data_IF_424383704904
#
_entry.id   IF_424383704904
#
_cell.length_a   1.000
_cell.length_b   1.000
_cell.length_c   1.000
_cell.angle_alpha   90.00
_cell.angle_beta   90.00
_cell.angle_gamma   90.00
#
_symmetry.space_group_name_H-M   'P 1'
#
loop_
_entity.id
_entity.type
_entity.pdbx_description
1 polymer ?
#
# COMPACT_ATOMS: atom_id res chain seq x y z
N UNK A 1 -1.42 12.65 17.84
CA UNK A 1 -0.30 11.63 17.72
C UNK A 1 0.67 12.40 17.69
N UNK A 2 1.12 13.59 16.58
CA UNK A 2 2.39 13.93 17.29
C UNK A 2 3.04 14.27 18.48
N UNK A 3 1.76 14.40 19.19
CA UNK A 3 2.64 14.70 20.96
C UNK A 3 2.82 12.89 21.20
N UNK A 4 2.71 12.03 21.03
CA UNK A 4 3.27 10.48 21.00
C UNK A 4 4.22 10.17 20.50
N UNK A 5 4.50 10.74 19.66
CA UNK A 5 5.83 10.69 18.78
C UNK A 5 6.64 11.15 19.02
N UNK A 6 6.61 12.25 19.76
CA UNK A 6 7.88 13.05 20.58
C UNK A 6 8.12 12.29 21.68
N UNK A 7 7.45 12.08 22.25
CA UNK A 7 7.06 11.73 23.81
C UNK A 7 8.36 9.78 23.54
N UNK A 8 7.99 9.38 22.36
CA UNK A 8 8.78 8.42 22.16
C UNK A 8 9.94 8.47 21.44
N UNK A 9 10.09 9.18 20.67
CA UNK A 9 11.83 10.01 20.17
C UNK A 9 12.87 9.60 21.67
N UNK A 10 11.91 10.94 22.63
CA UNK A 10 12.62 11.21 23.57
C UNK A 10 13.01 10.17 24.71
N UNK A 11 11.90 9.15 24.34
CA UNK A 11 12.42 7.65 25.44
C UNK A 11 13.38 6.78 24.63
N UNK A 12 13.54 6.66 23.48
CA UNK A 12 14.24 6.00 22.46
C UNK A 12 15.57 6.92 22.30
N UNK A 13 15.94 8.29 23.12
CA UNK A 13 17.22 8.59 22.84
C UNK A 13 17.05 9.33 21.14
N UNK A 14 16.73 9.09 20.47
CA UNK A 14 16.96 9.67 19.29
C UNK A 14 17.35 10.84 18.79
N UNK A 15 18.35 11.57 17.87
CA UNK A 15 19.08 12.18 17.98
C UNK A 15 17.91 13.62 17.78
N UNK A 16 18.25 14.78 18.35
CA UNK A 16 16.60 15.93 18.14
C UNK A 16 16.78 16.21 16.59
N UNK A 17 18.15 16.37 15.74
CA UNK A 17 17.92 16.90 14.17
C UNK A 17 17.00 15.34 14.23
N UNK A 18 16.84 14.16 13.62
CA UNK A 18 16.56 13.19 12.96
C UNK A 18 14.89 12.96 13.44
N UNK A 19 14.83 13.57 15.09
CA UNK A 19 12.99 13.96 15.73
C UNK A 19 12.81 15.00 15.20
N UNK A 20 13.07 16.22 14.60
CA UNK A 20 13.01 17.13 14.07
C UNK A 20 12.19 16.70 12.70
N UNK A 21 13.15 16.02 11.66
CA UNK A 21 13.05 15.74 10.29
C UNK A 21 11.97 14.82 10.34
N UNK A 22 11.93 13.76 10.96
CA UNK A 22 10.76 12.81 11.20
C UNK A 22 9.64 13.64 11.88
N UNK A 23 9.24 14.27 12.71
CA UNK A 23 8.12 15.12 13.26
C UNK A 23 7.16 16.11 12.17
N UNK A 24 8.43 16.56 11.37
CA UNK A 24 7.85 17.74 10.08
C UNK A 24 7.48 16.37 8.90
N UNK A 25 7.69 15.31 8.38
CA UNK A 25 7.37 14.70 7.61
C UNK A 25 6.25 13.84 8.55
N UNK A 26 6.08 13.57 9.28
CA UNK A 26 4.89 13.44 9.35
C UNK A 26 3.66 14.09 9.59
N UNK A 27 4.15 15.26 9.72
CA UNK A 27 3.23 16.55 10.06
C UNK A 27 2.89 16.86 8.51
N UNK A 28 3.43 17.25 7.36
CA UNK A 28 3.58 16.63 5.65
C UNK A 28 2.90 16.03 5.36
N UNK A 29 2.60 14.93 5.98
CA UNK A 29 2.59 13.91 5.52
C UNK A 29 0.94 13.60 6.06
N UNK A 30 0.12 14.38 7.00
CA UNK A 30 -1.26 14.43 7.38
C UNK A 30 -2.19 15.71 6.87
N UNK A 31 -1.30 16.54 5.75
CA UNK A 31 -1.90 17.32 5.24
C UNK A 31 -2.82 17.24 3.59
N UNK A 32 -1.92 16.03 3.54
CA UNK A 32 -2.34 15.48 2.14
C UNK A 32 -3.80 15.28 2.10
N UNK A 33 -4.42 15.26 1.08
CA UNK A 33 -5.61 14.20 0.98
C UNK A 33 -4.89 12.76 1.58
N UNK A 34 -5.53 12.19 2.16
CA UNK A 34 -5.01 10.42 2.09
C UNK A 34 -6.43 9.76 1.53
N UNK A 35 -5.91 8.79 0.86
CA UNK A 35 -6.79 7.64 -0.07
C UNK A 35 -7.12 6.67 1.01
N UNK A 36 -8.16 6.46 1.42
CA UNK A 36 -8.93 5.82 2.33
C UNK A 36 -7.50 4.13 2.43
N UNK A 37 -7.42 3.42 3.21
CA UNK A 37 -7.09 1.93 3.08
C UNK A 37 -8.10 1.45 3.48
N UNK A 38 -8.00 -0.32 3.17
CA UNK A 38 -9.03 -1.08 3.61
C UNK A 38 -9.15 -0.69 4.85
N UNK A 39 -8.20 -0.54 5.95
CA UNK A 39 -8.13 -0.61 7.18
C UNK A 39 -8.77 0.43 8.16
N UNK A 40 -8.97 1.82 7.31
CA UNK A 40 -9.74 2.87 7.34
C UNK A 40 -11.28 2.94 7.09
N UNK A 41 -11.94 1.56 6.53
CA UNK A 41 -12.89 1.40 6.40
C UNK A 41 -13.85 0.40 7.41
N UNK A 42 -14.10 0.31 8.47
CA UNK A 42 -14.65 -0.41 9.57
C UNK A 42 -15.64 -1.04 9.18
N UNK A 43 -16.74 -0.98 8.07
CA UNK A 43 -17.53 -1.55 7.39
C UNK A 43 -17.34 -2.87 6.88
N UNK A 44 -15.91 -2.89 6.15
CA UNK A 44 -15.26 -3.93 5.28
C UNK A 44 -14.91 -4.62 6.28
N UNK A 45 -15.04 -4.89 7.52
CA UNK A 45 -14.43 -5.98 8.58
C UNK A 45 -15.75 -6.88 8.14
N UNK A 46 -17.54 -6.17 8.35
CA UNK A 46 -18.79 -6.95 8.36
C UNK A 46 -18.39 -7.49 6.94
N UNK A 47 -17.72 -7.91 6.00
CA UNK A 47 -17.94 -8.68 4.95
C UNK A 47 -17.70 -9.94 5.48
N UNK A 48 -18.14 -11.10 4.20
CA UNK A 48 -18.11 -12.54 4.81
C UNK A 48 -16.26 -12.39 4.04
N UNK A 49 -16.27 -13.43 3.69
CA UNK A 49 -14.43 -13.67 3.59
C UNK A 49 -14.52 -13.81 2.17
N UNK A 50 -15.61 -14.18 1.47
CA UNK A 50 -16.16 -14.42 0.13
C UNK A 50 -16.04 -13.04 -0.83
N UNK A 51 -16.85 -12.26 0.05
CA UNK A 51 -17.29 -10.76 -0.46
C UNK A 51 -15.62 -9.73 -0.48
N UNK A 52 -15.42 -10.51 0.65
CA UNK A 52 -13.75 -9.72 1.00
C UNK A 52 -12.69 -9.96 -0.47
N UNK A 53 -12.83 -11.18 -0.95
CA UNK A 53 -12.12 -11.51 -1.63
C UNK A 53 -12.32 -11.03 -3.04
N UNK A 54 -14.02 -11.16 -3.20
CA UNK A 54 -14.56 -10.38 -4.40
C UNK A 54 -14.40 -9.34 -5.25
N UNK A 55 -14.11 -7.69 -3.84
CA UNK A 55 -13.88 -6.94 -3.80
C UNK A 55 -12.36 -6.72 -4.02
N UNK A 56 -11.57 -7.39 -3.25
CA UNK A 56 -9.83 -7.45 -3.61
C UNK A 56 -9.74 -7.92 -4.99
N UNK A 57 -10.49 -8.90 -6.23
CA UNK A 57 -10.19 -9.16 -7.05
C UNK A 57 -11.05 -8.25 -8.08
N UNK A 58 -11.75 -7.07 -7.92
CA UNK A 58 -12.27 -6.12 -8.75
C UNK A 58 -11.22 -5.02 -8.74
N UNK A 59 -10.53 -4.79 -7.61
CA UNK A 59 -9.73 -3.91 -7.24
C UNK A 59 -8.24 -4.36 -7.77
N UNK A 60 -7.96 -5.24 -7.78
CA UNK A 60 -6.39 -5.76 -8.41
C UNK A 60 -6.74 -5.93 -9.86
N UNK A 61 -7.43 -6.76 -10.20
CA UNK A 61 -7.26 -7.71 -11.38
C UNK A 61 -7.30 -6.26 -12.63
N UNK A 62 -7.97 -5.34 -12.71
CA UNK A 62 -7.69 -4.04 -13.58
C UNK A 62 -6.30 -3.91 -13.96
N UNK A 63 -5.98 -4.09 -12.96
CA UNK A 63 -3.93 -3.57 -13.25
C UNK A 63 -3.11 -4.59 -13.59
N UNK A 64 -3.45 -6.01 -12.91
CA UNK A 64 -2.72 -7.27 -13.13
C UNK A 64 -2.88 -7.32 -13.88
N UNK A 65 -4.34 -7.56 -14.90
CA UNK A 65 -4.77 -7.98 -16.34
C UNK A 65 -3.77 -7.34 -16.99
N UNK A 66 -3.50 -6.44 -17.23
CA UNK A 66 -2.32 -5.25 -17.96
C UNK A 66 -1.09 -6.06 -18.56
N UNK A 67 -0.92 -7.03 -17.69
CA UNK A 67 0.13 -7.88 -18.22
C UNK A 67 0.03 -8.95 -18.92
N UNK A 68 0.16 -9.56 -20.58
CA UNK A 68 -0.48 -10.80 -21.19
C UNK A 68 -0.06 -12.12 -20.55
N UNK A 69 0.51 -12.04 -19.76
CA UNK A 69 0.50 -13.47 -18.63
C UNK A 69 -0.93 -13.24 -18.01
N UNK A 70 -1.34 -12.53 -16.95
CA UNK A 70 -2.23 -12.41 -16.52
C UNK A 70 -3.71 -12.16 -17.38
N UNK A 71 -3.74 -12.00 -17.95
CA UNK A 71 -4.64 -11.45 -19.40
C UNK A 71 -4.89 -12.98 -19.35
N UNK A 72 -4.41 -13.72 -20.04
CA UNK A 72 -4.34 -14.65 -20.39
C UNK A 72 -5.20 -16.15 -19.26
N UNK A 73 -4.38 -16.05 -17.99
CA UNK A 73 -4.79 -16.83 -16.88
C UNK A 73 -6.44 -17.06 -16.81
N UNK A 74 -6.65 -15.24 -16.96
CA UNK A 74 -8.63 -14.85 -16.16
C UNK A 74 -9.07 -15.53 -17.81
N UNK A 75 -8.61 -15.98 -18.58
CA UNK A 75 -9.14 -16.33 -20.00
C UNK A 75 -9.27 -18.07 -19.99
N UNK A 76 -8.01 -18.62 -19.35
CA UNK A 76 -7.93 -19.66 -19.60
C UNK A 76 -8.07 -20.67 -18.00
N UNK A 77 -8.05 -19.68 -16.98
CA UNK A 77 -8.10 -20.39 -15.57
C UNK A 77 -8.54 -19.10 -14.56
N UNK A 78 -9.68 -18.89 -14.59
CA UNK A 78 -10.05 -17.63 -13.62
C UNK A 78 -9.99 -18.01 -12.19
N UNK A 79 -10.34 -19.22 -11.49
CA UNK A 79 -9.78 -19.63 -10.00
C UNK A 79 -8.42 -19.20 -9.81
N UNK A 80 -7.18 -19.43 -10.55
CA UNK A 80 -5.99 -19.14 -10.78
C UNK A 80 -5.60 -17.71 -10.50
N UNK A 81 -6.23 -16.65 -11.01
CA UNK A 81 -6.33 -15.05 -10.87
C UNK A 81 -7.42 -14.71 -9.64
N UNK A 82 -8.24 -15.04 -9.49
CA UNK A 82 -8.44 -15.10 -8.22
C UNK A 82 -7.83 -15.26 -6.81
N UNK A 83 -6.78 -16.65 -6.94
CA UNK A 83 -6.12 -16.74 -5.94
C UNK A 83 -4.96 -15.99 -5.94
N UNK A 84 -4.64 -15.80 -7.21
CA UNK A 84 -3.43 -14.90 -7.05
C UNK A 84 -3.71 -13.50 -6.73
N UNK A 85 -4.79 -12.64 -7.11
CA UNK A 85 -5.07 -11.53 -6.29
C UNK A 85 -5.45 -11.54 -4.93
N UNK A 86 -5.93 -12.76 -4.28
CA UNK A 86 -5.97 -12.66 -3.22
C UNK A 86 -5.00 -12.84 -1.98
N UNK A 87 -4.05 -13.69 -2.37
CA UNK A 87 -2.76 -14.08 -1.96
C UNK A 87 -1.18 -12.94 -2.18
N UNK A 88 -1.21 -13.11 -3.48
CA UNK A 88 0.02 -11.85 -3.81
C UNK A 88 -0.05 -10.66 -4.20
N UNK A 89 -1.35 -9.72 -4.17
CA UNK A 89 -1.34 -8.44 -4.26
C UNK A 89 -1.94 -8.05 -2.66
N UNK A 90 -0.72 -6.56 -3.15
CA UNK A 90 -1.38 -5.58 -1.96
C UNK A 90 -1.54 -4.20 -2.77
N UNK A 91 -2.07 -3.54 -1.84
CA UNK A 91 -2.39 -1.92 -2.19
C UNK A 91 -2.01 -0.99 -1.43
N UNK A 92 -0.75 -0.47 -1.82
CA UNK A 92 0.37 -0.21 -1.27
C UNK A 92 -0.14 1.58 -1.60
N UNK A 93 -0.04 2.33 -0.46
CA UNK A 93 -0.09 4.52 -0.76
C UNK A 93 1.07 4.66 -0.43
N UNK A 94 1.88 5.73 -1.60
CA UNK A 94 2.88 5.95 -1.00
C UNK A 94 2.81 7.40 -1.63
N UNK A 95 3.67 8.42 -0.94
CA UNK A 95 3.45 9.87 -0.40
C UNK A 95 5.02 10.19 -1.38
N UNK A 96 4.79 11.48 -1.62
CA UNK A 96 5.51 12.46 -2.55
C UNK A 96 6.81 12.48 -1.43
N UNK A 97 7.94 11.72 -2.34
CA UNK A 97 9.69 11.74 -1.71
C UNK A 97 9.73 10.05 -0.49
N UNK A 98 8.87 9.56 -0.67
CA UNK A 98 8.75 7.76 -0.58
C UNK A 98 9.84 7.40 -1.45
N UNK A 99 10.80 6.12 -1.10
CA UNK A 99 11.75 6.15 -2.39
C UNK A 99 11.00 4.35 -2.11
N UNK A 100 10.45 3.88 -3.44
CA UNK A 100 10.26 2.92 -3.30
C UNK A 100 10.89 1.56 -3.63
N UNK A 101 11.75 2.03 -3.90
CA UNK A 101 13.36 1.17 -4.56
C UNK A 101 14.67 2.14 -4.26
N UNK A 102 15.11 1.07 -3.36
CA UNK A 102 17.03 1.82 -2.51
C UNK A 102 17.57 1.37 -3.29
N UNK A 103 18.48 1.83 -3.73
CA UNK A 103 19.57 1.16 -4.74
C UNK A 103 20.69 0.27 -3.61
N UNK A 104 20.75 -1.26 -4.63
CA UNK A 104 21.16 -1.70 -3.87
C UNK A 104 20.36 -3.08 -2.95
N UNK A 105 19.31 -2.92 -3.23
CA UNK A 105 18.27 -3.43 -2.32
C UNK A 105 17.85 -4.66 -3.20
N UNK A 106 17.60 -5.56 -2.88
CA UNK A 106 17.15 -6.94 -3.86
C UNK A 106 15.52 -6.75 -3.81
N UNK A 107 15.15 -6.72 -5.25
CA UNK A 107 13.83 -6.64 -5.12
C UNK A 107 12.60 -7.57 -4.85
N UNK A 108 12.01 -7.88 -3.67
CA UNK A 108 10.85 -8.72 -3.25
C UNK A 108 9.66 -8.61 -3.64
N UNK A 109 9.29 -7.52 -4.31
CA UNK A 109 7.76 -7.20 -4.98
C UNK A 109 7.96 -6.61 -6.29
N UNK A 110 7.33 -6.69 -7.10
CA UNK A 110 7.19 -5.76 -8.32
C UNK A 110 5.65 -4.76 -8.27
N UNK A 111 5.80 -3.82 -8.99
CA UNK A 111 4.72 -2.74 -8.22
C UNK A 111 3.99 -2.35 -9.59
N UNK A 112 2.87 -2.11 -9.49
CA UNK A 112 2.31 -1.29 -10.84
C UNK A 112 1.64 -0.09 -10.12
N UNK A 113 1.50 1.31 -10.96
CA UNK A 113 0.90 2.42 -10.60
C UNK A 113 -0.64 2.14 -10.97
N UNK A 114 -1.55 2.26 -10.02
CA UNK A 114 -2.85 2.45 -10.15
C UNK A 114 -2.81 3.81 -10.39
N UNK A 115 -2.88 5.00 -9.67
CA UNK A 115 -3.09 6.05 -9.83
C UNK A 115 -1.90 7.44 -9.55
N UNK A 116 -1.67 8.02 -9.89
CA UNK A 116 -0.25 9.08 -10.20
C UNK A 116 0.85 8.11 -10.96
N UNK A 117 1.92 8.86 -10.97
CA UNK A 117 3.16 9.10 -11.50
C UNK A 117 4.81 8.43 -10.10
N UNK A 118 5.50 8.24 -11.14
CA UNK A 118 6.72 7.80 -10.25
C UNK A 118 8.07 8.25 -11.09
N UNK A 119 7.43 9.54 -11.16
CA UNK A 119 8.90 10.53 -11.34
C UNK A 119 9.87 10.88 -10.05
#
# INVERSE_FOLDING_TARGET
>A
QIRRLRQYFKQMEVEPEIAVRLSDEVRKRRCVRQMLSQDDVPALTMLSVSSKSELHLAICAPYVCLHPLFRFWATACEPTVHEFCDEACSVEFLTAGDNLFMASEAGKSAYVVMLGDME
#
